data_IF_886753541467
#
_entry.id   IF_886753541467
#
_cell.length_a   1.000
_cell.length_b   1.000
_cell.length_c   1.000
_cell.angle_alpha   90.00
_cell.angle_beta   90.00
_cell.angle_gamma   90.00
#
_symmetry.space_group_name_H-M   'P 1'
#
loop_
_entity.id
_entity.type
_entity.pdbx_description
1 polymer ?
#
# COMPACT_ATOMS: atom_id res chain seq x y z
N UNK A 1 10.53 -13.62 -20.71
CA UNK A 1 10.63 -14.68 -20.49
C UNK A 1 9.62 -14.73 -19.25
N UNK A 2 8.19 -14.87 -19.16
CA UNK A 2 7.78 -14.85 -17.77
C UNK A 2 8.29 -15.85 -16.65
N UNK A 3 8.98 -15.13 -15.38
CA UNK A 3 9.51 -15.56 -14.84
C UNK A 3 8.52 -17.13 -14.20
N UNK A 4 9.34 -18.57 -14.34
CA UNK A 4 8.81 -19.63 -14.16
C UNK A 4 8.26 -20.27 -12.41
N UNK A 5 7.65 -19.34 -12.24
CA UNK A 5 7.96 -19.74 -10.32
C UNK A 5 5.92 -19.20 -10.24
N UNK A 6 5.35 -20.31 -10.01
CA UNK A 6 3.63 -20.18 -9.79
C UNK A 6 3.45 -19.66 -9.04
N UNK A 7 4.55 -20.15 -7.85
CA UNK A 7 3.79 -19.27 -6.40
C UNK A 7 3.93 -17.75 -6.45
N UNK A 8 4.37 -17.15 -7.22
CA UNK A 8 5.32 -15.47 -7.25
C UNK A 8 3.83 -14.92 -7.54
N UNK A 9 3.04 -15.72 -8.63
CA UNK A 9 1.60 -15.30 -9.04
C UNK A 9 0.56 -15.15 -8.36
N UNK A 10 0.56 -16.08 -6.88
CA UNK A 10 -0.32 -16.31 -5.72
C UNK A 10 -0.28 -15.43 -5.09
N UNK A 11 1.03 -15.04 -4.17
CA UNK A 11 1.32 -14.28 -3.13
C UNK A 11 1.16 -12.47 -3.53
N UNK A 12 1.43 -12.36 -5.13
CA UNK A 12 1.56 -11.00 -5.36
C UNK A 12 -0.05 -10.10 -5.23
N UNK A 13 -0.93 -10.99 -6.22
CA UNK A 13 -2.19 -10.61 -5.98
C UNK A 13 -2.94 -10.46 -4.45
N UNK A 14 -2.90 -11.52 -3.67
CA UNK A 14 -3.26 -12.19 -2.38
C UNK A 14 -2.61 -10.74 -1.57
N UNK A 15 -1.38 -10.20 -1.46
CA UNK A 15 -0.59 -9.17 -0.50
C UNK A 15 -1.36 -7.74 -1.21
N UNK A 16 -1.52 -7.70 -2.49
CA UNK A 16 -1.94 -6.29 -3.25
C UNK A 16 -3.72 -6.20 -2.41
N UNK A 17 -4.11 -7.09 -2.10
CA UNK A 17 -5.44 -7.34 -1.86
C UNK A 17 -5.73 -7.33 -0.18
N UNK A 18 -4.70 -7.65 0.30
CA UNK A 18 -5.00 -7.54 2.25
C UNK A 18 -3.96 -6.23 2.48
N UNK A 19 -3.82 -5.21 1.88
CA UNK A 19 -2.48 -4.14 2.00
C UNK A 19 -4.20 -3.10 2.27
N UNK A 20 -3.97 -2.33 3.23
CA UNK A 20 -5.24 -1.61 3.75
C UNK A 20 -4.39 -0.05 3.05
N UNK A 21 -5.30 0.19 1.98
CA UNK A 21 -4.99 1.61 0.80
C UNK A 21 -5.69 2.65 1.52
N UNK A 22 -5.27 3.61 0.63
CA UNK A 22 -5.98 5.04 1.05
C UNK A 22 -5.77 5.49 2.44
N UNK A 23 -7.48 5.90 2.79
CA UNK A 23 -7.41 6.65 3.74
C UNK A 23 -7.42 5.47 5.11
N UNK A 24 -7.94 4.38 4.80
CA UNK A 24 -7.37 3.08 5.76
C UNK A 24 -6.16 2.80 6.26
N UNK A 25 -5.18 3.27 5.55
CA UNK A 25 -3.53 3.58 5.80
C UNK A 25 -3.17 4.61 6.21
N UNK A 26 -3.75 5.97 6.22
CA UNK A 26 -3.33 7.17 6.65
C UNK A 26 -4.04 6.65 8.49
N UNK A 27 -4.84 6.08 8.39
CA UNK A 27 -5.47 6.00 9.83
C UNK A 27 -4.59 5.09 10.79
N UNK A 28 -4.32 4.40 10.05
CA UNK A 28 -3.55 3.64 10.93
C UNK A 28 -1.56 4.17 11.04
N UNK A 29 -1.22 4.89 10.30
CA UNK A 29 0.08 6.09 10.50
C UNK A 29 -0.85 6.91 11.60
N UNK A 30 -1.86 7.55 11.54
CA UNK A 30 -2.65 8.21 12.79
C UNK A 30 -2.46 7.39 14.27
N UNK A 31 -2.62 6.46 13.96
CA UNK A 31 -3.17 5.47 15.42
C UNK A 31 -1.51 5.18 15.93
N UNK A 32 -0.71 4.67 14.96
CA UNK A 32 0.71 4.54 15.15
C UNK A 32 1.90 5.97 15.48
N UNK A 33 1.00 6.98 15.72
CA UNK A 33 1.90 8.37 16.51
C UNK A 33 2.18 8.68 15.25
N UNK A 34 2.15 8.53 14.01
CA UNK A 34 2.66 9.60 13.04
C UNK A 34 1.56 10.68 12.85
N UNK A 35 2.29 11.96 12.92
CA UNK A 35 1.82 13.27 12.51
C UNK A 35 2.00 14.04 10.96
N UNK A 36 1.19 14.66 10.72
CA UNK A 36 1.01 15.15 9.47
C UNK A 36 0.48 13.82 8.31
N UNK A 37 -0.10 12.76 8.47
CA UNK A 37 -0.17 11.83 7.22
C UNK A 37 -0.97 12.06 6.02
N UNK A 38 -0.09 12.55 4.93
CA UNK A 38 -0.71 12.40 3.56
C UNK A 38 -0.53 11.29 2.93
N UNK A 39 -1.37 10.83 1.56
CA UNK A 39 -1.95 10.43 0.64
C UNK A 39 -1.73 10.87 -0.45
N UNK A 40 -1.25 10.40 -1.80
CA UNK A 40 -0.97 10.71 -2.86
C UNK A 40 -1.36 9.39 -3.96
N UNK A 41 -2.48 9.56 -4.47
CA UNK A 41 -2.67 8.10 -5.28
C UNK A 41 -1.90 8.58 -6.71
N UNK A 42 -1.75 7.71 -7.21
CA UNK A 42 -0.94 8.30 -8.51
C UNK A 42 -1.45 6.55 -9.99
N UNK A 43 -1.58 7.26 -10.82
CA UNK A 43 -1.78 6.55 -12.04
C UNK A 43 -3.30 5.73 -11.39
N UNK A 44 -4.36 7.04 -11.28
CA UNK A 44 -5.17 6.55 -10.92
C UNK A 44 -5.87 5.20 -10.01
N UNK A 45 -5.05 5.50 -8.62
CA UNK A 45 -4.71 4.48 -7.70
C UNK A 45 -4.34 3.33 -7.53
N UNK A 46 -3.61 2.99 -8.59
CA UNK A 46 -2.78 1.42 -8.84
C UNK A 46 -1.56 1.57 -8.01
N UNK A 47 -0.83 2.97 -7.44
CA UNK A 47 0.11 3.02 -6.73
C UNK A 47 -0.27 3.85 -6.17
N UNK A 48 0.52 4.77 -4.86
CA UNK A 48 0.39 5.44 -3.97
C UNK A 48 1.45 5.75 -3.27
N UNK A 49 1.68 6.85 -2.67
CA UNK A 49 2.60 7.75 -2.26
C UNK A 49 1.99 7.99 -0.84
N UNK A 50 3.08 7.68 0.37
CA UNK A 50 2.39 7.92 2.04
C UNK A 50 3.19 8.41 2.62
N UNK A 51 2.96 9.63 3.13
CA UNK A 51 4.44 10.51 3.89
C UNK A 51 3.49 10.60 5.17
N UNK A 52 4.56 11.04 6.02
CA UNK A 52 4.28 10.85 7.84
C UNK A 52 5.37 11.74 8.80
N UNK A 53 5.45 11.90 9.35
CA UNK A 53 6.54 12.20 10.36
C UNK A 53 6.26 11.85 11.75
N UNK A 54 7.28 11.50 12.43
CA UNK A 54 7.01 10.95 13.52
C UNK A 54 7.50 11.92 14.71
#
# INVERSE_FOLDING_TARGET
VISKDQSAYTYLPESVQAFPDGANFVDILRRVGFISPAWQPLTFGISSIYTARK
#
